data_IF_511688524849
#
_entry.id   IF_511688524849
#
_cell.length_a   1.000
_cell.length_b   1.000
_cell.length_c   1.000
_cell.angle_alpha   90.00
_cell.angle_beta   90.00
_cell.angle_gamma   90.00
#
_symmetry.space_group_name_H-M   'P 1'
#
loop_
_entity.id
_entity.type
_entity.pdbx_description
1 polymer ?
#
# COMPACT_ATOMS: atom_id res chain seq x y z
N UNK A 1 21.60 24.05 0.34
CA UNK A 1 21.00 22.63 0.29
C UNK A 1 21.86 21.88 -0.15
N UNK A 2 22.07 20.58 0.72
CA UNK A 2 22.82 19.55 0.05
C UNK A 2 21.61 18.82 -1.08
N UNK A 3 22.22 18.27 -2.28
CA UNK A 3 20.88 17.25 -2.94
C UNK A 3 20.61 16.28 -2.27
N UNK A 4 19.23 15.49 -2.57
CA UNK A 4 18.91 14.48 -1.52
C UNK A 4 19.54 13.56 -2.41
N UNK A 5 20.54 12.68 -1.59
CA UNK A 5 21.46 11.61 -2.19
C UNK A 5 20.47 11.00 -2.80
N UNK A 6 20.63 10.09 -4.18
CA UNK A 6 19.74 9.29 -4.59
C UNK A 6 19.37 8.17 -4.01
N UNK A 7 18.14 8.58 -3.29
CA UNK A 7 16.86 7.35 -2.75
C UNK A 7 16.92 6.82 -3.64
N UNK A 8 17.28 5.41 -3.86
CA UNK A 8 16.64 4.02 -4.61
C UNK A 8 15.96 3.61 -3.83
N UNK A 9 14.54 4.07 -3.85
CA UNK A 9 13.44 3.19 -3.53
C UNK A 9 13.19 1.94 -4.05
N UNK A 10 13.79 0.83 -3.16
CA UNK A 10 13.70 -0.61 -3.23
C UNK A 10 11.92 -1.07 -2.60
N UNK A 11 11.40 -1.08 -3.89
CA UNK A 11 10.29 -1.57 -3.43
C UNK A 11 9.81 -2.82 -3.33
N UNK A 12 11.22 -3.43 -3.53
CA UNK A 12 10.83 -5.19 -3.21
C UNK A 12 11.03 -5.31 -2.19
N UNK A 13 11.71 -5.02 -0.88
CA UNK A 13 11.55 -5.04 0.49
C UNK A 13 10.06 -4.61 1.25
N UNK A 14 9.10 -3.56 0.38
CA UNK A 14 7.96 -3.80 0.94
C UNK A 14 7.39 -5.05 1.35
N UNK A 15 6.52 -5.63 2.35
CA UNK A 15 5.86 -6.52 2.40
C UNK A 15 4.26 -5.90 2.18
N UNK A 16 3.68 -6.66 0.67
CA UNK A 16 2.12 -6.02 0.14
C UNK A 16 1.86 -7.86 -0.56
N UNK A 17 0.74 -7.10 -0.62
CA UNK A 17 -0.27 -8.65 -1.03
C UNK A 17 -0.89 -7.89 -2.30
N UNK A 18 -0.27 -8.73 -3.60
CA UNK A 18 -1.14 -8.24 -4.52
C UNK A 18 -2.38 -9.35 -5.17
N UNK A 19 -3.57 -8.83 -5.10
CA UNK A 19 -4.79 -9.60 -5.51
C UNK A 19 -5.80 -8.89 -7.03
N UNK A 20 -6.02 -10.09 -7.29
CA UNK A 20 -6.93 -9.97 -8.93
C UNK A 20 -8.16 -10.13 -8.51
N UNK A 21 -8.71 -9.05 -8.97
CA UNK A 21 -10.14 -8.64 -8.76
C UNK A 21 -10.87 -9.78 -10.26
N UNK A 22 -11.29 -10.46 -9.48
CA UNK A 22 -11.89 -11.54 -10.70
C UNK A 22 -13.30 -10.60 -10.66
N UNK A 23 -14.00 -10.68 -12.22
CA UNK A 23 -15.04 -10.01 -13.00
C UNK A 23 -16.69 -10.38 -12.14
N UNK A 24 -17.03 -9.37 -11.85
CA UNK A 24 -18.52 -9.44 -10.34
C UNK A 24 -18.02 -9.40 -9.18
N UNK A 25 -16.73 -9.62 -8.72
CA UNK A 25 -16.67 -9.49 -7.65
C UNK A 25 -16.28 -7.85 -7.35
N UNK A 26 -16.84 -7.61 -5.61
CA UNK A 26 -17.05 -6.52 -4.88
C UNK A 26 -15.56 -6.34 -5.07
N UNK A 27 -14.94 -5.00 -5.14
CA UNK A 27 -13.44 -4.26 -4.70
C UNK A 27 -13.26 -4.53 -3.14
N UNK A 28 -14.07 -3.84 -2.73
CA UNK A 28 -14.01 -4.17 -1.15
C UNK A 28 -14.17 -5.09 -0.27
N UNK A 29 -14.36 -6.57 -0.88
CA UNK A 29 -14.44 -7.51 -0.56
C UNK A 29 -12.63 -7.92 -0.89
N UNK A 30 -12.67 -7.89 -1.99
CA UNK A 30 -10.93 -7.98 -2.10
C UNK A 30 -9.93 -7.25 -1.13
N UNK A 31 -9.77 -5.77 -1.31
CA UNK A 31 -9.21 -5.09 -0.26
C UNK A 31 -9.07 -5.89 1.15
N UNK A 32 -10.07 -6.13 1.51
CA UNK A 32 -10.64 -6.91 3.23
C UNK A 32 -10.10 -7.93 3.10
N UNK A 33 -9.80 -9.07 2.10
CA UNK A 33 -9.34 -10.56 2.41
C UNK A 33 -7.82 -9.97 2.07
N UNK A 34 -7.52 -9.22 1.04
CA UNK A 34 -5.88 -9.10 0.95
C UNK A 34 -5.59 -8.21 2.09
N UNK A 35 -6.05 -7.96 2.80
CA UNK A 35 -5.68 -7.02 4.24
C UNK A 35 -5.21 -8.17 5.46
N UNK A 36 -6.29 -9.04 5.42
CA UNK A 36 -6.50 -10.17 6.13
C UNK A 36 -5.22 -11.42 6.10
N UNK A 37 -4.92 -11.31 4.55
CA UNK A 37 -3.85 -12.29 4.30
C UNK A 37 -2.32 -11.50 4.52
N UNK A 38 -2.29 -9.84 4.53
CA UNK A 38 -1.19 -9.35 4.41
C UNK A 38 -0.83 -9.31 6.26
N UNK A 39 -2.14 -9.05 6.93
CA UNK A 39 -1.57 -9.02 8.81
C UNK A 39 -1.42 -10.51 9.30
N UNK A 40 -2.01 -11.86 8.55
CA UNK A 40 -1.50 -13.35 8.85
C UNK A 40 0.28 -12.97 8.30
N UNK A 41 0.37 -13.16 7.31
CA UNK A 41 2.10 -13.00 7.06
C UNK A 41 2.93 -12.05 7.72
N UNK A 42 2.46 -11.09 8.26
CA UNK A 42 3.15 -9.88 8.50
C UNK A 42 3.14 -9.51 10.19
N UNK A 43 2.41 -10.13 10.34
CA UNK A 43 1.77 -9.84 11.79
C UNK A 43 1.75 -7.94 11.88
N UNK A 44 1.18 -7.39 11.19
CA UNK A 44 1.04 -6.06 10.93
C UNK A 44 -0.46 -5.30 10.21
N UNK A 45 -1.17 -4.23 10.80
CA UNK A 45 -2.04 -3.81 10.22
C UNK A 45 -1.86 -3.27 9.31
N UNK A 46 -2.54 -3.24 7.92
CA UNK A 46 -2.62 -2.33 6.50
C UNK A 46 -2.93 -1.48 7.07
N UNK A 47 -2.72 -0.49 6.21
CA UNK A 47 -3.35 0.91 6.15
C UNK A 47 -3.92 1.72 4.85
N UNK A 48 -3.42 1.39 3.84
CA UNK A 48 -3.55 1.31 1.83
C UNK A 48 -4.16 0.39 1.59
N UNK A 49 -5.00 0.37 0.56
CA UNK A 49 -5.21 -0.44 -0.93
C UNK A 49 -5.01 0.93 -2.16
N UNK A 50 -4.23 -0.03 -3.00
CA UNK A 50 -3.59 0.90 -4.47
C UNK A 50 -4.29 0.18 -5.49
N UNK A 51 -5.20 0.80 -5.79
CA UNK A 51 -5.12 0.27 -7.34
C UNK A 51 -5.11 1.24 -8.75
N UNK A 52 -5.30 0.94 -9.68
CA UNK A 52 -4.75 1.64 -11.38
C UNK A 52 -6.02 2.40 -11.38
N UNK A 53 -7.17 1.79 -11.12
CA UNK A 53 -8.74 2.56 -11.60
C UNK A 53 -9.51 2.57 -10.40
N UNK A 54 -10.19 4.12 -9.79
CA UNK A 54 -11.00 3.80 -8.79
C UNK A 54 -11.94 3.26 -9.25
N UNK A 55 -12.77 1.96 -8.28
CA UNK A 55 -13.79 1.41 -8.99
C UNK A 55 -15.09 2.13 -8.67
N UNK A 56 -16.17 2.23 -9.82
CA UNK A 56 -17.37 2.89 -9.76
C UNK A 56 -17.91 2.76 -8.84
N UNK A 57 -18.31 4.34 -8.16
CA UNK A 57 -18.90 4.07 -6.94
C UNK A 57 -18.01 4.15 -5.71
N UNK A 58 -17.02 4.26 -5.49
CA UNK A 58 -16.06 4.99 -5.03
C UNK A 58 -15.22 6.15 -4.68
N UNK A 59 -14.51 6.48 -3.90
CA UNK A 59 -13.91 7.88 -3.72
C UNK A 59 -12.30 8.10 -3.49
N UNK A 60 -11.22 8.16 -4.56
CA UNK A 60 -9.93 8.66 -3.72
C UNK A 60 -10.12 8.89 -2.48
N UNK A 61 -9.09 8.04 -1.70
CA UNK A 61 -8.74 8.44 -0.09
C UNK A 61 -9.75 8.24 0.77
N UNK A 62 -11.49 7.39 0.31
CA UNK A 62 -11.99 6.33 1.27
C UNK A 62 -11.45 5.57 1.69
N UNK A 63 -12.07 5.76 3.17
CA UNK A 63 -11.92 4.57 3.75
C UNK A 63 -12.48 3.40 4.20
N UNK A 64 -11.63 1.98 4.18
CA UNK A 64 -12.51 0.96 4.09
C UNK A 64 -11.94 0.31 5.09
N UNK A 65 -12.65 -0.05 6.30
CA UNK A 65 -12.41 -0.47 7.86
C UNK A 65 -10.63 0.34 8.18
N UNK A 66 -10.50 1.50 8.07
CA UNK A 66 -9.38 1.88 8.22
C UNK A 66 -8.24 1.68 7.10
N UNK A 67 -8.17 1.26 5.86
CA UNK A 67 -7.46 1.05 4.71
C UNK A 67 -8.16 2.30 3.81
N UNK A 68 -7.08 3.52 3.87
CA UNK A 68 -7.39 4.09 3.13
C UNK A 68 -7.17 3.64 1.40
N UNK A 69 -8.02 4.01 0.62
CA UNK A 69 -7.49 3.69 -1.30
C UNK A 69 -7.16 4.94 -1.75
N UNK A 70 -5.70 4.52 -2.39
CA UNK A 70 -5.61 4.90 -3.47
C UNK A 70 -4.86 4.77 -4.65
N UNK A 71 -4.92 5.78 -5.79
CA UNK A 71 -5.00 5.43 -7.37
C UNK A 71 -3.78 5.12 -7.33
N UNK A 72 -3.06 4.23 -8.01
CA UNK A 72 -1.50 3.84 -8.15
C UNK A 72 -1.54 3.58 -9.47
N UNK A 73 -0.45 4.24 -10.87
CA UNK A 73 -0.31 4.03 -12.00
C UNK A 73 0.61 2.30 -12.69
N UNK A 74 0.81 2.11 -11.01
CA UNK A 74 1.91 1.29 -10.76
C UNK A 74 1.17 -0.37 -10.93
N UNK A 75 -0.20 -0.09 -9.98
CA UNK A 75 -0.67 -1.13 -9.85
C UNK A 75 -1.22 -1.84 -11.50
N UNK A 76 -1.43 -2.89 -11.55
CA UNK A 76 -1.64 -4.42 -12.92
C UNK A 76 -3.34 -3.73 -12.89
N UNK A 77 -3.72 -3.19 -14.14
CA UNK A 77 -5.42 -3.38 -14.57
C UNK A 77 -6.00 -4.49 -13.68
N UNK A 78 -6.86 -4.10 -12.87
CA UNK A 78 -7.71 -5.70 -12.69
C UNK A 78 -6.83 -6.01 -11.31
N UNK A 79 -6.34 -5.38 -10.74
CA UNK A 79 -5.46 -5.71 -9.37
C UNK A 79 -5.78 -4.57 -8.18
N UNK A 80 -5.75 -4.69 -6.79
CA UNK A 80 -5.25 -4.32 -6.24
C UNK A 80 -4.36 -4.61 -5.25
N UNK A 81 -3.62 -3.77 -4.79
CA UNK A 81 -2.58 -3.96 -3.81
C UNK A 81 -2.13 -3.13 -2.06
N UNK A 82 -2.32 -4.06 -1.29
CA UNK A 82 -2.88 -3.77 0.16
C UNK A 82 -1.21 -3.93 1.21
N UNK A 83 -1.02 -2.89 2.16
CA UNK A 83 0.33 -2.64 2.43
C UNK A 83 0.13 -1.93 3.38
N UNK A 84 0.94 -1.81 4.54
CA UNK A 84 0.92 -0.40 5.86
C UNK A 84 1.22 0.43 4.94
N UNK A 85 1.93 0.96 4.50
CA UNK A 85 2.92 2.13 4.17
C UNK A 85 3.20 2.75 4.81
N UNK A 86 3.84 4.05 4.83
CA UNK A 86 4.79 4.62 5.39
C UNK A 86 6.24 4.14 5.21
N UNK A 87 7.18 4.68 4.89
CA UNK A 87 8.57 4.35 4.54
C UNK A 87 8.87 3.51 6.21
N UNK A 88 9.06 2.18 5.96
CA UNK A 88 10.55 1.66 6.98
C UNK A 88 11.67 2.18 6.38
N UNK A 89 12.19 3.47 7.34
CA UNK A 89 13.21 4.10 7.32
C UNK A 89 14.06 3.05 7.49
N UNK A 90 14.79 2.23 6.78
CA UNK A 90 16.50 1.78 6.66
C UNK A 90 17.32 2.19 7.24
N UNK A 91 17.63 3.38 7.18
CA UNK A 91 18.73 4.28 7.12
C UNK A 91 18.70 4.52 8.71
N UNK A 92 20.06 3.99 8.89
CA UNK A 92 20.80 4.51 10.02
C UNK A 92 21.07 5.96 10.72
N UNK A 93 21.01 6.59 9.43
CA UNK A 93 20.73 7.96 9.10
C UNK A 93 19.90 8.82 9.64
N UNK A 94 18.95 8.16 8.60
CA UNK A 94 17.62 9.04 9.28
C UNK A 94 17.00 8.90 10.27
N UNK A 95 17.45 7.48 11.00
CA UNK A 95 16.95 7.78 12.94
C UNK A 95 17.87 8.57 13.24
N UNK A 96 18.99 9.26 12.68
CA UNK A 96 19.96 10.07 13.98
C UNK A 96 19.22 11.53 13.82
N UNK A 97 18.51 12.14 12.79
CA UNK A 97 17.68 12.94 12.53
C UNK A 97 16.35 13.40 13.11
N UNK A 98 15.47 11.87 13.32
CA UNK A 98 14.50 11.87 14.32
C UNK A 98 14.37 12.28 15.46
N UNK A 99 15.48 11.84 16.08
CA UNK A 99 15.43 11.81 17.47
C UNK A 99 16.37 13.14 17.85
N UNK A 100 16.56 14.10 17.47
CA UNK A 100 16.79 15.59 17.63
C UNK A 100 15.59 16.68 18.06
#
# INVERSE_FOLDING_TARGET
>A
MQPLANIRFDISTWPMIMAKIEPGAKVSKIILSAAEDFALQTGKDPAYAFVREIPTGAEEFVELKKITLIRAAWVPDGHVAVCRGGMQVFDEEYRKWIKK
#
